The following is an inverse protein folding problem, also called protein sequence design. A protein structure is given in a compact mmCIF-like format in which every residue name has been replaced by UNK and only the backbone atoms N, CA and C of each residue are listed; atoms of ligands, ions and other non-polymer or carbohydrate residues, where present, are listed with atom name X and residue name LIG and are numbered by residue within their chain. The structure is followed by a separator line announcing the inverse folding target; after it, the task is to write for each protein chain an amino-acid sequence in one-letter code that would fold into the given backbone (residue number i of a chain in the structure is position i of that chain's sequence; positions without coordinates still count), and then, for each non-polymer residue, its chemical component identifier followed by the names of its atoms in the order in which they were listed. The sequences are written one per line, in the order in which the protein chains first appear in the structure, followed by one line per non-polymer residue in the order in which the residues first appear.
data_IF_492079728385
#
_entry.id   IF_492079728385
#
_cell.length_a   1.000
_cell.length_b   1.000
_cell.length_c   1.000
_cell.angle_alpha   90.00
_cell.angle_beta   90.00
_cell.angle_gamma   90.00
#
_symmetry.space_group_name_H-M   'P 1'
#
loop_
_entity.id
_entity.type
_entity.pdbx_description
1 polymer ?
#
# COMPACT_ATOMS: atom_id res chain seq x y z
N UNK A 1 -11.38 18.26 19.77
CA UNK A 1 -10.87 17.51 19.24
C UNK A 1 -11.32 16.83 17.76
N UNK A 2 -11.03 17.64 16.82
CA UNK A 2 -11.12 17.00 15.58
C UNK A 2 -10.88 15.36 15.36
N UNK A 3 -11.91 14.53 14.86
CA UNK A 3 -11.42 12.98 14.76
C UNK A 3 -11.75 13.00 13.21
N UNK A 4 -9.97 12.67 12.57
CA UNK A 4 -9.83 12.55 11.09
C UNK A 4 -9.74 10.50 11.13
N UNK A 5 -11.21 10.67 10.49
CA UNK A 5 -11.36 9.31 10.21
C UNK A 5 -10.08 8.74 8.29
N UNK A 6 -9.50 7.69 8.62
CA UNK A 6 -8.51 7.50 7.35
C UNK A 6 -8.97 5.86 7.16
N UNK A 7 -9.56 5.67 5.95
CA UNK A 7 -9.54 4.40 6.02
C UNK A 7 -8.98 3.85 4.53
N UNK A 8 -8.07 2.82 4.20
CA UNK A 8 -7.55 2.22 3.42
C UNK A 8 -8.80 1.36 2.36
N UNK A 9 -8.86 1.87 1.30
CA UNK A 9 -10.01 0.94 0.27
C UNK A 9 -9.23 0.16 -0.54
N UNK A 10 -8.01 0.23 -0.62
CA UNK A 10 -6.99 -0.85 -2.03
C UNK A 10 -6.03 -0.31 -1.79
N UNK A 11 -5.18 -1.63 -2.35
CA UNK A 11 -4.02 -1.34 -2.98
C UNK A 11 -3.80 -1.77 -4.36
N UNK A 12 -2.66 -1.37 -4.85
CA UNK A 12 -2.39 -1.65 -6.37
C UNK A 12 -1.02 -1.57 -6.55
N UNK A 13 -0.37 -2.32 -7.75
CA UNK A 13 0.94 -2.26 -7.75
C UNK A 13 1.09 -1.43 -9.05
N UNK A 14 1.97 -0.58 -8.96
CA UNK A 14 2.41 0.57 -10.46
C UNK A 14 3.59 -0.12 -10.90
N UNK A 15 4.17 -0.16 -11.85
CA UNK A 15 5.42 -0.25 -12.55
C UNK A 15 6.06 -1.33 -11.52
N UNK A 16 5.96 -2.48 -12.04
CA UNK A 16 7.21 -3.38 -11.68
C UNK A 16 8.12 -2.89 -12.23
N UNK A 17 9.65 -2.72 -11.48
CA UNK A 17 11.13 -2.63 -11.82
C UNK A 17 11.80 -4.16 -11.98
N UNK A 18 11.79 -5.24 -12.89
CA UNK A 18 12.71 -6.24 -13.38
C UNK A 18 14.29 -6.05 -12.53
N UNK A 19 14.57 -5.28 -12.75
CA UNK A 19 16.11 -4.83 -12.88
C UNK A 19 16.50 -4.66 -11.28
N UNK A 20 15.46 -3.77 -10.53
CA UNK A 20 16.00 -3.43 -9.17
C UNK A 20 14.60 -4.71 -7.99
N UNK A 21 13.98 -5.68 -8.82
CA UNK A 21 12.91 -6.48 -7.95
C UNK A 21 12.14 -5.99 -7.31
N UNK A 22 11.79 -4.39 -7.48
CA UNK A 22 11.03 -3.06 -6.96
C UNK A 22 9.62 -3.06 -7.59
N UNK A 23 8.91 -2.19 -6.83
CA UNK A 23 7.31 -1.99 -7.64
C UNK A 23 7.15 -1.22 -6.73
N UNK A 24 6.03 -0.28 -7.13
CA UNK A 24 5.80 1.11 -6.64
C UNK A 24 3.95 0.67 -6.04
N UNK A 25 4.09 0.80 -4.98
CA UNK A 25 2.52 0.51 -4.26
C UNK A 25 1.91 1.24 -4.17
N UNK A 26 0.73 1.40 -4.91
CA UNK A 26 -0.43 2.71 -4.42
C UNK A 26 -1.08 2.32 -3.85
N UNK A 27 -1.27 3.02 -2.41
CA UNK A 27 -1.97 2.87 -1.30
C UNK A 27 -3.28 4.06 -1.51
N UNK A 28 -4.63 3.52 -1.97
CA UNK A 28 -5.71 4.20 -2.12
C UNK A 28 -6.32 4.29 -0.52
N UNK A 29 -6.53 5.53 -0.35
CA UNK A 29 -6.98 6.20 0.91
C UNK A 29 -8.40 7.15 0.65
N UNK A 30 -9.49 6.77 1.90
CA UNK A 30 -10.28 8.14 1.78
C UNK A 30 -10.01 8.53 3.34
N UNK A 31 -10.39 9.97 3.21
CA UNK A 31 -9.89 10.90 4.39
C UNK A 31 -10.91 12.06 3.93
N UNK A 32 -11.66 12.12 5.50
CA UNK A 32 -12.70 13.06 5.30
C UNK A 32 -13.86 12.51 4.19
N UNK A 33 -14.01 11.91 3.48
CA UNK A 33 -14.51 11.01 2.31
C UNK A 33 -13.99 11.87 1.15
N UNK A 34 -12.46 12.22 1.31
CA UNK A 34 -12.18 12.65 0.47
C UNK A 34 -11.05 11.45 -0.47
N UNK A 35 -11.07 10.98 -1.81
CA UNK A 35 -10.05 9.96 -2.17
C UNK A 35 -8.25 10.56 -2.39
N UNK A 36 -7.65 10.00 -1.48
CA UNK A 36 -5.93 10.14 -2.27
C UNK A 36 -5.40 8.98 -2.17
N UNK A 37 -4.15 8.95 -2.78
CA UNK A 37 -3.35 7.94 -3.53
C UNK A 37 -2.26 8.37 -2.53
N UNK A 38 -1.46 7.60 -2.09
CA UNK A 38 0.53 7.72 -1.31
C UNK A 38 1.07 6.42 -2.22
N UNK A 39 1.36 7.23 -3.17
CA UNK A 39 2.82 5.85 -3.59
C UNK A 39 4.08 5.74 -3.02
N UNK A 40 4.32 4.09 -2.23
CA UNK A 40 5.62 4.07 -1.96
C UNK A 40 6.18 2.74 -2.82
N UNK A 41 7.86 3.10 -2.71
CA UNK A 41 8.13 1.80 -3.74
C UNK A 41 8.69 1.13 -2.43
N UNK A 42 8.56 -0.22 -2.82
CA UNK A 42 9.15 -1.57 -2.40
C UNK A 42 9.98 -2.59 -3.22
N UNK A 43 10.62 -3.63 -2.36
CA UNK A 43 11.14 -4.37 -2.75
C UNK A 43 11.34 -5.65 -2.42
N UNK A 44 11.22 -7.01 -2.57
CA UNK A 44 10.61 -8.29 -2.28
C UNK A 44 11.55 -8.16 -0.62
N UNK A 45 10.35 -8.14 0.64
CA UNK A 45 10.27 -8.66 1.54
C UNK A 45 9.93 -9.02 2.32
N UNK A 46 9.49 -9.19 3.94
CA UNK A 46 8.00 -9.71 4.03
C UNK A 46 7.08 -9.05 4.40
N UNK A 47 5.64 -9.56 3.82
CA UNK A 47 4.59 -9.32 3.67
C UNK A 47 4.06 -8.10 4.93
N UNK A 48 4.36 -8.68 6.28
CA UNK A 48 3.80 -8.20 7.13
C UNK A 48 4.46 -6.53 7.65
N UNK A 49 6.02 -7.02 7.30
CA UNK A 49 7.03 -5.57 7.05
C UNK A 49 6.88 -4.19 6.42
N UNK A 50 6.13 -5.06 4.73
CA UNK A 50 5.43 -3.74 4.46
C UNK A 50 4.21 -3.23 4.51
N UNK A 51 3.03 -3.92 5.35
CA UNK A 51 2.25 -3.93 6.18
C UNK A 51 2.45 -2.59 6.99
N UNK A 52 3.18 -3.41 8.18
CA UNK A 52 3.18 -2.50 9.53
C UNK A 52 3.98 -0.66 8.61
N UNK A 53 5.14 -1.04 8.06
CA UNK A 53 5.40 0.58 7.29
C UNK A 53 3.99 1.30 6.54
N UNK A 54 3.21 0.63 5.47
CA UNK A 54 2.15 1.20 4.74
C UNK A 54 1.54 1.99 5.97
N UNK A 55 1.45 1.64 7.02
CA UNK A 55 0.32 1.93 8.49
C UNK A 55 0.96 3.11 9.15
N UNK A 56 1.87 2.11 9.15
CA UNK A 56 3.42 3.94 9.51
C UNK A 56 3.27 4.79 8.73
N UNK A 57 3.40 4.91 7.41
CA UNK A 57 3.75 5.94 6.27
C UNK A 57 2.14 6.26 6.50
N UNK A 58 0.81 5.91 6.52
CA UNK A 58 -0.56 6.62 6.54
C UNK A 58 -0.49 7.72 8.05
N UNK A 59 -0.06 6.74 9.02
CA UNK A 59 -0.03 7.24 10.11
C UNK A 59 0.63 9.13 10.48
N UNK A 60 1.99 8.57 9.89
CA UNK A 60 2.81 9.67 9.77
C UNK A 60 2.70 11.22 8.93
N UNK A 61 2.24 10.16 7.53
CA UNK A 61 1.87 11.27 6.82
C UNK A 61 0.24 12.20 7.19
N UNK A 62 -0.07 12.13 8.16
CA UNK A 62 -1.43 12.80 8.54
C UNK A 62 -1.31 13.25 9.71
N UNK A 63 -0.20 12.76 10.30
CA UNK A 63 0.40 13.72 11.61
C UNK A 63 0.83 14.93 11.27
N UNK A 64 1.58 14.65 10.45
CA UNK A 64 2.58 16.43 9.80
C UNK A 64 1.27 17.40 9.33
N UNK A 65 0.18 16.83 8.85
CA UNK A 65 -0.57 17.96 8.47
C UNK A 65 -1.37 18.45 9.41
N UNK A 66 -1.69 17.41 10.50
CA UNK A 66 -2.41 18.45 11.93
C UNK A 66 -1.17 19.41 12.55
N UNK A 67 0.21 18.77 12.71
CA UNK A 67 1.16 19.70 13.23
C UNK A 67 1.41 21.06 12.85
N UNK A 68 1.08 21.52 11.41
CA UNK A 68 1.18 22.77 10.93
C UNK A 68 -0.23 23.50 11.18
N UNK A 69 -1.46 23.11 12.17
CA UNK A 69 -1.94 24.27 12.72
C UNK A 69 -1.35 24.38 14.28
N UNK A 70 -1.18 25.68 14.43
CA UNK A 70 -0.54 26.04 15.13
C UNK A 70 -0.51 25.67 16.92
N UNK A 71 -1.20 24.58 17.79
CA UNK A 71 -1.88 24.17 18.52
C UNK A 71 -1.07 22.83 18.99
N UNK A 72 -0.20 22.53 20.02
CA UNK A 72 -0.24 20.65 20.15
C UNK A 72 -0.47 20.34 21.23
N UNK A 73 -2.52 21.22 21.45
CA UNK A 73 -3.36 20.48 21.99
C UNK A 73 -4.21 19.75 20.77
N UNK A 74 -4.28 20.04 19.73
CA UNK A 74 -5.35 20.06 18.58
C UNK A 74 -4.73 18.56 18.00
N UNK A 75 -4.03 17.40 18.90
CA UNK A 75 -3.61 16.39 18.04
C UNK A 75 -5.54 15.79 17.50
N UNK A 76 -5.16 15.49 16.19
CA UNK A 76 -6.34 15.02 15.88
C UNK A 76 -6.25 13.60 15.99
N UNK A 77 -7.01 12.74 16.28
CA UNK A 77 -7.23 11.61 16.96
C UNK A 77 -7.22 10.63 15.43
N UNK A 78 -6.21 10.15 14.92
CA UNK A 78 -6.21 9.43 13.96
C UNK A 78 -6.75 8.14 14.01
N UNK A 79 -8.81 7.37 13.41
CA UNK A 79 -8.88 6.53 14.24
C UNK A 79 -8.92 5.61 12.13
N UNK A 80 -7.98 4.87 12.44
CA UNK A 80 -8.20 3.99 11.20
C UNK A 80 -9.65 2.66 11.17
N UNK A 81 -10.53 2.36 10.41
CA UNK A 81 -11.63 1.66 10.81
C UNK A 81 -11.44 0.13 10.31
N UNK A 82 -11.73 -1.07 11.06
CA UNK A 82 -11.26 -2.45 10.69
C UNK A 82 -10.29 -2.71 10.55
N UNK A 83 -8.75 -2.19 11.66
CA UNK A 83 -7.56 -2.11 11.26
C UNK A 83 -7.25 -3.44 11.21
N UNK A 84 -7.79 -4.60 11.85
CA UNK A 84 -7.36 -5.87 11.56
C UNK A 84 -7.11 -6.80 10.33
N UNK A 85 -8.85 -6.18 9.74
CA UNK A 85 -9.39 -7.17 8.45
C UNK A 85 -8.59 -6.35 7.34
N UNK A 86 -8.44 -4.89 7.43
CA UNK A 86 -7.42 -4.12 6.31
C UNK A 86 -6.23 -4.93 6.20
N UNK A 87 -5.28 -4.91 7.58
CA UNK A 87 -4.49 -5.49 8.15
C UNK A 87 -4.12 -7.34 6.91
N UNK A 88 -5.16 -7.84 7.31
CA UNK A 88 -4.83 -9.17 6.82
C UNK A 88 -5.31 -9.51 5.65
N UNK A 89 -6.42 -8.64 5.00
CA UNK A 89 -5.97 -8.39 3.17
C UNK A 89 -5.18 -7.56 2.61
N UNK A 90 -4.36 -6.35 3.55
CA UNK A 90 -3.16 -6.02 2.90
C UNK A 90 -2.28 -7.19 2.57
N UNK A 91 -1.78 -7.70 3.84
CA UNK A 91 -0.86 -9.13 3.65
C UNK A 91 -0.79 -10.21 2.86
N UNK A 92 -2.12 -10.41 2.81
CA UNK A 92 -3.01 -11.43 1.69
C UNK A 92 -2.33 -10.56 0.01
N UNK A 93 -2.55 -9.54 0.06
CA UNK A 93 -2.27 -8.84 -1.09
C UNK A 93 -0.75 -8.96 -1.36
N UNK A 94 -0.01 -8.80 -0.49
CA UNK A 94 1.34 -8.56 -1.04
C UNK A 94 2.10 -9.86 -1.10
N UNK A 95 1.55 -10.94 -0.18
CA UNK A 95 1.52 -12.32 -0.59
C UNK A 95 1.53 -12.41 -2.03
N UNK A 96 0.34 -12.42 -2.25
CA UNK A 96 0.24 -12.69 -3.76
C UNK A 96 0.78 -11.65 -4.79
N UNK A 97 1.60 -10.48 -4.52
CA UNK A 97 2.28 -10.02 -5.45
C UNK A 97 3.50 -10.44 -5.40
N UNK A 98 4.03 -11.07 -3.82
CA UNK A 98 5.52 -11.85 -4.09
C UNK A 98 5.42 -13.35 -4.76
N UNK A 99 4.01 -14.01 -4.60
CA UNK A 99 3.81 -15.08 -5.79
C UNK A 99 4.22 -14.96 -7.26
N UNK A 100 3.54 -13.99 -7.34
CA UNK A 100 3.62 -13.52 -9.22
C UNK A 100 4.98 -13.11 -9.44
N UNK A 101 5.49 -12.62 -8.40
CA UNK A 101 7.18 -11.89 -9.01
C UNK A 101 8.08 -13.24 -8.53
N UNK A 102 7.90 -13.98 -8.03
CA UNK A 102 8.50 -15.70 -8.46
C UNK A 102 8.04 -16.28 -8.95
N UNK A 103 7.11 -16.83 -9.79
CA UNK A 103 6.90 -17.41 -10.40
C UNK A 103 7.15 -16.58 -11.78
N UNK A 104 7.08 -14.80 -12.16
CA UNK A 104 7.71 -14.80 -12.91
C UNK A 104 9.41 -14.78 -13.18
N UNK A 105 10.08 -14.76 -12.43
CA UNK A 105 11.33 -15.27 -12.33
C UNK A 105 11.62 -16.61 -12.52
N UNK A 106 10.89 -17.32 -12.36
CA UNK A 106 10.88 -19.05 -12.42
C UNK A 106 10.61 -19.01 -13.99
N UNK A 107 10.11 -18.09 -15.23
CA UNK A 107 9.84 -18.74 -16.27
C UNK A 107 10.90 -18.49 -17.23
N UNK A 108 11.37 -19.53 -18.08
CA UNK A 108 12.39 -18.78 -18.93
C UNK A 108 11.93 -18.70 -20.79
N UNK A 109 10.11 -18.88 -20.85
CA UNK A 109 9.80 -18.65 -22.15
C UNK A 109 9.05 -17.04 -22.47
N UNK A 110 10.08 -16.23 -23.71
CA UNK A 110 8.92 -15.14 -23.99
C UNK A 110 8.09 -14.45 -23.94
N UNK A 111 7.19 -15.92 -24.56
CA UNK A 111 5.65 -15.25 -24.81
C UNK A 111 4.80 -15.41 -23.63
N UNK A 112 5.17 -16.12 -22.60
CA UNK A 112 4.32 -15.76 -21.25
C UNK A 112 4.75 -14.74 -20.76
N UNK A 113 6.24 -14.55 -21.23
CA UNK A 113 7.31 -13.47 -19.96
C UNK A 113 5.92 -11.99 -20.14
N UNK A 114 5.63 -11.40 -21.33
CA UNK A 114 5.40 -10.07 -21.07
C UNK A 114 3.42 -10.01 -20.60
N UNK A 115 2.63 -11.27 -20.41
CA UNK A 115 1.30 -11.68 -20.12
C UNK A 115 1.80 -11.13 -18.20
N UNK A 116 2.64 -12.07 -17.84
CA UNK A 116 2.55 -11.87 -16.35
C UNK A 116 3.61 -10.69 -15.69
N UNK A 117 4.16 -10.09 -16.64
CA UNK A 117 4.42 -9.20 -16.53
C UNK A 117 3.69 -7.50 -16.18
N UNK A 118 2.40 -7.87 -17.51
CA UNK A 118 0.80 -7.14 -16.77
C UNK A 118 0.66 -7.30 -16.29
N UNK A 119 0.74 -8.63 -15.43
CA UNK A 119 -0.39 -8.89 -14.31
C UNK A 119 0.42 -9.25 -12.85
N UNK A 120 1.42 -8.52 -13.01
CA UNK A 120 1.93 -7.84 -11.75
C UNK A 120 1.35 -6.53 -11.94
N UNK A 121 1.81 -6.01 -13.19
CA UNK A 121 1.51 -4.25 -12.94
C UNK A 121 0.08 -4.63 -13.62
N UNK A 122 -0.80 -3.15 -12.47
CA UNK A 122 -1.94 -3.42 -12.49
C UNK A 122 -2.99 -4.35 -11.43
N UNK A 123 -2.16 -5.31 -10.94
CA UNK A 123 -2.67 -6.10 -9.81
C UNK A 123 -3.54 -4.81 -8.65
N UNK A 124 -4.69 -4.97 -8.17
CA UNK A 124 -4.93 -4.22 -7.26
C UNK A 124 -6.26 -5.36 -6.19
N UNK A 125 -6.58 -4.34 -5.54
CA UNK A 125 -7.73 -5.48 -4.44
C UNK A 125 -8.19 -4.19 -3.82
N UNK A 126 -9.49 -4.42 -3.71
CA UNK A 126 -10.70 -3.09 -2.56
C UNK A 126 -10.73 -3.83 -1.39
N UNK A 127 -10.77 -2.94 -0.35
CA UNK A 127 -10.86 -3.44 1.02
C UNK A 127 -12.48 -3.14 1.72
#
# INVERSE_FOLDING_TARGET
MERKIINIKGLSINKYNRGEGAYDLHILLEVDGQKKILVKRYTYTKAEEIVDDVIQTVKNKFREYDSFEENPLNQSMILMQNLEDVEEKMVNFIKRVHDKIRDFKSQRSYTNYINMYNSIDGLGAQF
#
